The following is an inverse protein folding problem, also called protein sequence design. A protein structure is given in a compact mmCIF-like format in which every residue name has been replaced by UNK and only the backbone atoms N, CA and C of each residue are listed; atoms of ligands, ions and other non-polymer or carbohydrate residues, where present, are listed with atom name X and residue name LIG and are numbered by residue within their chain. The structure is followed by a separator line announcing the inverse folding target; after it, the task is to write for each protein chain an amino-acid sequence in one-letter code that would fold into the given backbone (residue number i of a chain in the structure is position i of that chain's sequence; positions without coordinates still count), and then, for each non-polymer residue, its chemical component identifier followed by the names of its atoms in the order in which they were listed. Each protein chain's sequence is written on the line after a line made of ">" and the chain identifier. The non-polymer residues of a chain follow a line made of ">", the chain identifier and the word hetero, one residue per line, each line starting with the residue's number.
data_IF_359936324202
#
_entry.id   IF_359936324202
#
_cell.length_a   1.000
_cell.length_b   1.000
_cell.length_c   1.000
_cell.angle_alpha   90.00
_cell.angle_beta   90.00
_cell.angle_gamma   90.00
#
_symmetry.space_group_name_H-M   'P 1'
#
loop_
_entity.id
_entity.type
_entity.pdbx_description
1 polymer ?
#
# COMPACT_ATOMS: atom_id res chain seq x y z
N UNK A 1 17.59 -17.56 10.46
CA UNK A 1 16.26 -17.08 10.67
C UNK A 1 15.98 -18.10 9.95
N UNK A 2 15.23 -18.91 10.56
CA UNK A 2 14.07 -20.00 9.97
C UNK A 2 13.24 -19.82 9.67
N UNK A 3 12.24 -20.31 8.83
CA UNK A 3 11.32 -19.92 7.45
C UNK A 3 9.71 -19.39 9.08
N UNK A 4 9.67 -20.29 10.11
CA UNK A 4 9.16 -19.91 10.79
C UNK A 4 9.01 -18.33 11.77
N UNK A 5 10.66 -17.98 12.14
CA UNK A 5 10.77 -16.85 12.47
C UNK A 5 10.73 -15.86 11.32
N UNK A 6 11.10 -16.22 10.26
CA UNK A 6 10.25 -15.01 9.40
C UNK A 6 9.33 -14.49 9.01
N UNK A 7 8.44 -16.15 9.32
CA UNK A 7 6.55 -15.34 9.40
C UNK A 7 6.04 -14.53 10.82
N UNK A 8 6.95 -14.93 11.61
CA UNK A 8 6.47 -14.50 13.10
C UNK A 8 6.88 -12.68 13.40
N UNK A 9 8.14 -12.37 12.81
CA UNK A 9 8.88 -11.28 12.23
C UNK A 9 8.01 -10.42 11.47
N UNK A 10 7.45 -11.41 10.36
CA UNK A 10 6.85 -10.80 9.57
C UNK A 10 4.77 -10.04 10.36
N UNK A 11 4.59 -10.95 10.00
CA UNK A 11 3.40 -10.78 11.59
C UNK A 11 3.52 -9.39 12.62
N UNK A 12 4.66 -9.23 13.21
CA UNK A 12 4.94 -8.51 14.39
C UNK A 12 5.09 -7.18 13.52
N UNK A 13 6.04 -6.94 12.27
CA UNK A 13 5.65 -5.47 11.82
C UNK A 13 3.92 -5.39 11.38
N UNK A 14 3.67 -6.32 10.43
CA UNK A 14 2.27 -5.85 10.54
C UNK A 14 1.55 -5.42 11.58
N UNK A 15 1.60 -5.97 12.74
CA UNK A 15 1.09 -5.66 13.95
C UNK A 15 1.17 -3.90 14.41
N UNK A 16 2.83 -4.12 14.22
CA UNK A 16 2.98 -2.20 14.59
C UNK A 16 2.90 -1.72 13.24
N UNK A 17 2.50 -1.71 12.58
CA UNK A 17 2.07 -1.15 11.19
C UNK A 17 1.06 -1.67 10.53
N UNK A 18 -0.15 -1.39 10.97
CA UNK A 18 -1.74 -1.67 10.68
C UNK A 18 -1.92 -1.04 8.91
N UNK A 19 -1.65 -2.24 7.90
CA UNK A 19 -1.72 -1.47 6.81
C UNK A 19 -3.36 -0.96 6.74
N UNK A 20 -4.27 -1.40 7.18
CA UNK A 20 -5.92 -1.05 6.83
C UNK A 20 -6.02 0.36 7.62
N UNK A 21 -5.18 0.62 8.61
CA UNK A 21 -5.77 1.64 8.82
C UNK A 21 -5.20 3.17 8.27
N UNK A 22 -4.04 2.54 7.57
CA UNK A 22 -2.80 3.93 6.93
C UNK A 22 -3.44 3.74 5.85
N UNK A 23 -4.65 2.70 5.16
CA UNK A 23 -5.36 2.97 3.98
C UNK A 23 -6.82 3.86 3.91
N UNK A 24 -7.08 3.75 5.45
CA UNK A 24 -8.42 4.32 5.70
C UNK A 24 -7.92 5.76 6.10
N UNK A 25 -6.81 5.97 6.42
CA UNK A 25 -6.10 7.26 6.57
C UNK A 25 -6.01 8.25 5.28
N UNK A 26 -5.40 7.53 4.42
CA UNK A 26 -5.01 8.22 3.00
C UNK A 26 -6.50 8.09 2.34
N UNK A 27 -7.13 7.30 2.31
CA UNK A 27 -8.58 7.59 1.58
C UNK A 27 -9.43 8.76 2.26
N UNK A 28 -9.27 8.65 3.30
CA UNK A 28 -10.45 10.54 4.00
C UNK A 28 -9.44 11.30 3.50
N UNK A 29 -8.15 11.03 3.25
CA UNK A 29 -7.40 12.34 2.44
C UNK A 29 -7.93 12.75 1.56
N UNK A 30 -7.54 11.18 0.32
CA UNK A 30 -7.81 11.16 -0.88
C UNK A 30 -9.21 11.95 -1.30
N UNK A 31 -10.40 11.74 -0.65
CA UNK A 31 -11.76 12.29 -0.83
C UNK A 31 -11.90 13.81 -0.30
N UNK A 32 -11.56 13.80 0.57
CA UNK A 32 -11.31 15.32 1.33
C UNK A 32 -10.55 16.36 0.21
N UNK A 33 -9.55 15.79 -1.03
CA UNK A 33 -8.82 16.49 -1.65
C UNK A 33 -9.46 17.59 -2.45
N UNK A 34 -10.55 16.86 -2.58
CA UNK A 34 -11.00 18.16 -3.94
C UNK A 34 -10.94 17.49 -5.11
N UNK A 35 -9.76 16.80 -5.43
CA UNK A 35 -8.56 16.19 -6.53
C UNK A 35 -9.19 15.21 -7.18
N UNK A 36 -10.27 14.59 -6.88
CA UNK A 36 -11.35 13.41 -7.05
C UNK A 36 -12.45 13.91 -7.93
N UNK A 37 -12.95 13.65 -9.03
CA UNK A 37 -14.59 13.99 -9.80
C UNK A 37 -14.99 12.62 -9.86
N UNK A 38 -15.76 12.29 -8.89
CA UNK A 38 -16.72 11.04 -9.22
C UNK A 38 -18.57 11.28 -8.40
N UNK A 39 -18.67 12.75 -9.10
CA UNK A 39 -19.98 13.08 -9.15
C UNK A 39 -20.95 12.35 -9.93
N UNK A 40 -20.64 12.11 -11.31
CA UNK A 40 -20.44 11.54 -12.53
C UNK A 40 -20.51 9.96 -12.73
N UNK A 41 -20.03 9.50 -11.79
CA UNK A 41 -19.60 7.85 -12.05
C UNK A 41 -21.18 7.00 -11.73
N UNK A 42 -21.08 5.98 -12.76
CA UNK A 42 -22.07 5.04 -12.60
C UNK A 42 -22.22 4.79 -11.50
N UNK A 43 -23.35 4.40 -11.27
CA UNK A 43 -23.76 3.77 -9.97
C UNK A 43 -23.32 2.06 -10.27
N UNK A 44 -22.63 1.58 -9.01
CA UNK A 44 -21.95 -0.04 -9.00
C UNK A 44 -20.47 0.21 -10.00
N UNK A 45 -19.75 1.58 -10.39
CA UNK A 45 -18.31 1.29 -10.56
C UNK A 45 -17.57 1.48 -9.51
N UNK A 46 -16.87 0.53 -9.85
CA UNK A 46 -15.60 0.46 -9.00
C UNK A 46 -14.40 0.93 -9.18
N UNK A 47 -14.59 2.10 -10.60
CA UNK A 47 -12.98 2.89 -11.20
C UNK A 47 -12.74 3.72 -10.19
N UNK A 48 -13.51 4.80 -9.59
CA UNK A 48 -12.62 5.59 -8.93
C UNK A 48 -12.16 4.76 -7.43
N UNK A 49 -13.14 3.91 -6.67
CA UNK A 49 -12.64 3.31 -5.66
C UNK A 49 -11.22 2.68 -6.02
N UNK A 50 -11.04 2.21 -7.52
CA UNK A 50 -9.81 1.48 -7.79
C UNK A 50 -8.71 2.49 -8.41
N UNK A 51 -9.30 3.22 -8.62
CA UNK A 51 -7.91 4.34 -8.66
C UNK A 51 -7.46 5.09 -7.28
N UNK A 52 -8.03 5.90 -6.69
CA UNK A 52 -8.02 5.90 -5.17
C UNK A 52 -7.22 4.81 -4.58
N UNK A 53 -7.95 3.57 -4.18
CA UNK A 53 -6.86 2.41 -3.67
C UNK A 53 -5.44 2.25 -4.23
N UNK A 54 -5.36 2.19 -5.64
CA UNK A 54 -4.10 2.36 -6.64
C UNK A 54 -3.13 3.46 -5.67
N UNK A 55 -3.69 4.71 -5.66
CA UNK A 55 -2.74 5.85 -5.39
C UNK A 55 -2.44 5.47 -3.96
N UNK A 56 -3.05 4.67 -3.08
CA UNK A 56 -2.93 4.33 -1.39
C UNK A 56 -1.67 3.63 -1.58
N UNK A 57 -1.70 2.83 -2.34
CA UNK A 57 -1.04 1.26 -2.20
C UNK A 57 0.63 2.03 -2.64
N UNK A 58 0.40 2.91 -4.08
CA UNK A 58 1.73 3.57 -4.51
C UNK A 58 2.47 4.28 -3.47
N UNK A 59 1.47 5.28 -2.76
CA UNK A 59 2.27 5.89 -1.04
C UNK A 59 2.56 5.59 -0.73
N UNK A 60 2.29 4.30 0.12
CA UNK A 60 2.10 3.52 1.06
C UNK A 60 3.53 2.52 0.96
N UNK A 61 3.84 2.28 -0.61
CA UNK A 61 4.79 1.46 -0.95
C UNK A 61 6.33 2.72 -1.32
N UNK A 62 6.21 3.96 -1.55
CA UNK A 62 7.05 5.06 -1.84
C UNK A 62 7.48 5.21 0.02
N UNK A 63 6.66 5.00 0.63
CA UNK A 63 7.27 5.42 2.19
C UNK A 63 7.90 4.41 2.81
N UNK A 64 7.47 3.13 2.05
CA UNK A 64 8.69 2.21 2.55
C UNK A 64 9.47 1.54 2.17
N UNK A 65 9.67 2.31 0.82
CA UNK A 65 10.85 2.16 -0.19
C UNK A 65 12.51 1.54 0.75
N UNK A 66 12.89 1.06 0.26
CA UNK A 66 14.07 0.74 0.97
C UNK A 66 15.06 1.55 0.79
N UNK A 67 15.88 2.35 1.19
CA UNK A 67 17.12 3.43 1.30
C UNK A 67 18.39 2.92 0.87
N UNK A 68 18.83 1.70 1.59
CA UNK A 68 20.11 1.41 1.18
C UNK A 68 19.55 0.48 -0.27
N UNK A 69 20.63 0.87 -1.42
CA UNK A 69 20.58 0.21 -3.02
C UNK A 69 20.34 -1.95 -2.41
N UNK A 70 21.17 -2.08 -1.87
CA UNK A 70 21.33 -3.49 -1.73
C UNK A 70 19.68 -4.18 -1.37
N UNK A 71 19.04 -3.67 -0.27
CA UNK A 71 17.86 -3.86 0.23
C UNK A 71 17.01 -3.71 -1.02
N UNK A 72 17.28 -2.56 -2.24
CA UNK A 72 16.35 -2.09 -3.43
C UNK A 72 16.54 -3.37 -4.09
N UNK A 73 17.50 -3.44 -4.41
CA UNK A 73 18.04 -4.72 -5.31
C UNK A 73 17.48 -5.94 -5.23
N UNK A 74 16.93 -6.35 -3.91
CA UNK A 74 16.99 -7.08 -3.44
C UNK A 74 15.13 -7.70 -3.46
N UNK A 75 14.29 -6.08 -3.24
CA UNK A 75 13.28 -6.31 -3.24
C UNK A 75 12.71 -6.44 -4.71
N UNK A 76 13.39 -5.47 -5.69
CA UNK A 76 13.18 -5.76 -7.13
C UNK A 76 13.38 -7.27 -7.49
N UNK A 77 14.01 -7.56 -6.92
CA UNK A 77 14.45 -9.33 -7.48
C UNK A 77 13.23 -10.05 -6.67
N UNK A 78 12.77 -9.56 -5.86
CA UNK A 78 11.67 -10.47 -4.92
C UNK A 78 10.26 -10.25 -6.23
N UNK A 79 10.01 -8.91 -6.54
CA UNK A 79 8.92 -8.68 -7.22
C UNK A 79 8.64 -9.44 -8.56
N UNK A 80 10.02 -10.37 -9.12
CA UNK A 80 9.86 -11.15 -10.21
C UNK A 80 8.57 -12.31 -9.84
N UNK A 81 8.68 -12.68 -8.67
CA UNK A 81 8.14 -14.05 -8.17
C UNK A 81 6.42 -13.83 -7.67
N UNK A 82 6.16 -12.86 -7.19
CA UNK A 82 5.05 -12.12 -7.12
C UNK A 82 4.13 -11.85 -8.12
#
# INVERSE_FOLDING_TARGET
>A
MTQAELKDNFRALLAINPPLKEIEELFYKAVNSGALDFEDEQQDSYRTAKIIYHAILCTMAAQWFPLAKENWEEAESLKKFL
#
